data_IF_010990500372
#
_entry.id   IF_010990500372
#
_cell.length_a   1.000
_cell.length_b   1.000
_cell.length_c   1.000
_cell.angle_alpha   90.00
_cell.angle_beta   90.00
_cell.angle_gamma   90.00
#
_symmetry.space_group_name_H-M   'P 1'
#
loop_
_entity.id
_entity.type
_entity.pdbx_description
1 polymer ?
#
# COMPACT_ATOMS: atom_id res chain seq x y z
N UNK A 1 -14.58 18.92 13.89
CA UNK A 1 -13.85 20.41 12.71
C UNK A 1 -13.60 19.72 11.57
N UNK A 2 -13.71 20.30 10.94
CA UNK A 2 -13.77 20.50 9.45
C UNK A 2 -12.25 20.24 8.85
N UNK A 3 -12.66 19.06 8.07
CA UNK A 3 -11.27 18.13 7.12
C UNK A 3 -11.45 17.79 5.95
N UNK A 4 -10.30 18.35 5.41
CA UNK A 4 -10.36 18.13 3.68
C UNK A 4 -8.90 17.16 3.54
N UNK A 5 -9.63 16.07 2.97
CA UNK A 5 -8.17 15.19 2.49
C UNK A 5 -8.12 15.57 0.78
N UNK A 6 -6.92 15.93 0.34
CA UNK A 6 -6.36 16.23 -1.14
C UNK A 6 -5.86 15.29 -1.58
N UNK A 7 -6.38 14.03 -2.76
CA UNK A 7 -5.52 13.02 -3.19
C UNK A 7 -6.65 12.17 -3.93
N UNK A 8 -6.40 11.23 -4.07
CA UNK A 8 -7.08 9.71 -5.06
C UNK A 8 -8.00 9.90 -4.35
N UNK A 9 -9.22 9.46 -4.99
CA UNK A 9 -10.38 8.76 -4.48
C UNK A 9 -11.09 8.22 -5.48
N UNK A 10 -12.22 7.65 -5.47
CA UNK A 10 -13.79 7.10 -6.49
C UNK A 10 -13.77 8.48 -7.39
N UNK A 11 -13.60 8.13 -8.79
CA UNK A 11 -13.28 6.83 -9.73
C UNK A 11 -12.39 6.66 -9.78
N UNK A 12 -11.26 6.90 -9.26
CA UNK A 12 -9.86 6.72 -9.68
C UNK A 12 -9.74 5.12 -8.61
N UNK A 13 -9.37 4.10 -9.03
CA UNK A 13 -8.77 2.40 -8.40
C UNK A 13 -7.18 2.88 -7.67
N UNK A 14 -7.55 2.02 -6.41
CA UNK A 14 -5.69 1.40 -6.15
C UNK A 14 -5.67 1.79 -4.79
N UNK A 15 -4.55 1.33 -4.31
CA UNK A 15 -4.27 1.61 -2.62
C UNK A 15 -4.61 3.01 -2.39
N UNK A 16 -4.13 4.05 -3.31
CA UNK A 16 -4.02 5.27 -2.54
C UNK A 16 -5.45 5.87 -2.80
N UNK A 17 -6.82 5.81 -3.46
CA UNK A 17 -7.85 5.84 -3.44
C UNK A 17 -8.71 5.21 -1.85
N UNK A 18 -8.51 3.55 -1.71
CA UNK A 18 -8.74 2.95 -0.60
C UNK A 18 -8.64 3.53 0.20
N UNK A 19 -7.18 3.94 0.76
CA UNK A 19 -6.54 4.51 2.13
C UNK A 19 -7.42 6.06 2.13
N UNK A 20 -7.34 7.18 1.00
CA UNK A 20 -7.87 8.05 1.37
C UNK A 20 -9.55 8.19 1.82
N UNK A 21 -9.86 7.08 0.85
CA UNK A 21 -11.73 7.09 1.72
C UNK A 21 -11.75 6.61 3.09
N UNK A 22 -11.01 5.52 3.35
CA UNK A 22 -11.02 5.04 4.47
C UNK A 22 -10.39 5.94 5.68
N UNK A 23 -9.55 6.84 4.91
CA UNK A 23 -9.04 7.87 6.04
C UNK A 23 -10.00 8.93 6.26
N UNK A 24 -11.06 9.38 5.34
CA UNK A 24 -12.18 10.41 5.36
C UNK A 24 -13.18 9.41 6.50
N UNK A 25 -13.48 8.20 6.08
CA UNK A 25 -14.73 7.31 7.00
C UNK A 25 -14.19 7.39 8.61
N UNK A 26 -12.96 7.36 9.01
CA UNK A 26 -12.43 7.24 10.22
C UNK A 26 -12.42 8.75 10.80
N UNK A 27 -12.20 9.79 9.80
CA UNK A 27 -12.43 11.09 10.46
C UNK A 27 -14.08 11.36 10.85
N UNK A 28 -14.75 10.76 9.90
CA UNK A 28 -16.61 11.16 10.47
C UNK A 28 -16.52 10.25 11.89
N UNK A 29 -16.27 8.96 11.35
CA UNK A 29 -16.73 8.18 13.10
C UNK A 29 -15.91 8.79 14.17
N UNK A 30 -14.93 9.42 14.14
CA UNK A 30 -14.12 10.20 14.95
C UNK A 30 -14.85 11.51 15.51
N UNK A 31 -16.29 11.65 15.24
CA UNK A 31 -16.81 13.15 15.01
C UNK A 31 -16.49 14.19 14.29
N UNK A 32 -16.10 13.94 13.09
CA UNK A 32 -15.70 14.94 12.45
C UNK A 32 -16.53 14.90 11.01
N UNK A 33 -16.13 16.34 10.49
CA UNK A 33 -16.87 16.63 9.19
C UNK A 33 -16.07 16.50 8.65
N UNK A 34 -15.97 15.54 6.95
CA UNK A 34 -14.94 15.50 6.52
C UNK A 34 -15.18 14.83 5.01
N UNK A 35 -14.51 15.07 4.00
CA UNK A 35 -14.90 14.95 2.68
C UNK A 35 -13.51 15.04 1.78
N UNK A 36 -13.45 14.52 0.34
CA UNK A 36 -12.40 14.18 -0.45
C UNK A 36 -12.72 15.20 -1.82
N UNK A 37 -11.48 15.73 -1.66
CA UNK A 37 -11.19 16.61 -3.18
C UNK A 37 -10.04 16.14 -4.26
N UNK A 38 -10.90 15.06 -5.01
CA UNK A 38 -9.88 14.32 -5.91
C UNK A 38 -10.18 14.76 -7.20
N UNK A 39 -9.00 13.69 -8.30
CA UNK A 39 -8.49 14.13 -9.42
C UNK A 39 -9.59 14.18 -10.67
N UNK A 40 -10.18 14.91 -11.60
CA UNK A 40 -10.80 14.67 -12.59
C UNK A 40 -9.39 13.98 -13.70
N UNK A 41 -8.60 14.63 -13.48
CA UNK A 41 -7.57 14.07 -14.61
C UNK A 41 -6.11 13.81 -13.28
N UNK A 42 -6.07 12.68 -13.16
CA UNK A 42 -4.49 12.31 -12.35
C UNK A 42 -3.30 12.10 -13.34
N UNK A 43 -3.61 11.32 -13.81
CA UNK A 43 -2.47 11.01 -14.97
C UNK A 43 -3.06 11.28 -16.59
N UNK A 44 -2.16 11.96 -17.37
CA UNK A 44 -2.51 12.29 -18.75
C UNK A 44 -1.81 10.56 -19.19
N UNK A 45 -2.64 10.04 -20.33
CA UNK A 45 -3.38 8.33 -20.79
C UNK A 45 -1.80 8.08 -21.00
N UNK A 46 -0.81 9.27 -21.46
CA UNK A 46 0.61 8.76 -21.96
C UNK A 46 1.18 8.08 -20.83
N UNK A 47 1.28 8.73 -19.88
CA UNK A 47 1.77 8.21 -18.27
C UNK A 47 1.46 7.20 -17.39
N UNK A 48 0.12 6.88 -17.48
CA UNK A 48 -0.19 5.73 -16.81
C UNK A 48 -0.14 4.01 -17.41
N UNK A 49 0.74 3.50 -17.20
CA UNK A 49 1.15 2.56 -17.13
C UNK A 49 0.41 0.71 -17.80
N UNK A 50 -0.76 1.16 -17.07
CA UNK A 50 -1.98 0.72 -17.06
C UNK A 50 -3.47 0.65 -17.84
N UNK A 51 -3.87 -0.38 -17.87
CA UNK A 51 -5.43 -0.41 -18.98
C UNK A 51 -6.38 0.67 -18.79
N UNK A 52 -6.22 1.10 -17.01
CA UNK A 52 -7.80 2.14 -16.59
C UNK A 52 -7.14 2.88 -15.33
N UNK A 53 -6.94 3.61 -15.33
CA UNK A 53 -7.03 4.40 -14.08
C UNK A 53 -8.43 4.60 -13.05
N UNK A 54 -9.63 3.87 -13.70
CA UNK A 54 -10.68 4.30 -12.95
C UNK A 54 -11.59 2.72 -12.69
N UNK A 55 -12.26 2.89 -11.67
CA UNK A 55 -12.78 1.55 -10.81
C UNK A 55 -14.39 1.59 -11.69
N UNK A 56 -14.47 0.52 -11.94
CA UNK A 56 -16.35 -0.03 -12.77
C UNK A 56 -17.61 -0.02 -11.27
N UNK A 57 -16.57 0.08 -10.51
CA UNK A 57 -17.53 -0.23 -9.09
C UNK A 57 -19.19 1.50 -9.11
N UNK A 58 -19.60 1.17 -8.29
CA UNK A 58 -20.61 2.17 -7.98
C UNK A 58 -19.80 3.24 -6.82
N UNK A 59 -19.98 4.47 -7.12
CA UNK A 59 -19.41 5.38 -6.18
C UNK A 59 -20.29 5.25 -4.15
N UNK A 60 -19.05 5.81 -3.55
CA UNK A 60 -18.63 5.16 -2.53
C UNK A 60 -20.65 6.57 -1.91
N UNK A 61 -21.58 5.92 -1.05
CA UNK A 61 -22.61 6.77 -0.62
C UNK A 61 -22.48 7.44 0.70
N UNK A 62 -21.70 7.16 0.96
CA UNK A 62 -21.23 7.01 2.63
C UNK A 62 -20.20 8.68 3.24
N UNK A 63 -19.84 8.79 2.10
CA UNK A 63 -18.52 9.79 2.22
C UNK A 63 -18.76 10.87 0.77
N UNK A 64 -18.44 11.92 1.05
CA UNK A 64 -18.78 12.98 0.02
C UNK A 64 -17.18 13.52 -0.71
N UNK A 65 -17.40 13.15 -2.16
CA UNK A 65 -16.18 13.12 -3.25
C UNK A 65 -16.61 13.98 -4.39
N UNK A 66 -15.57 15.07 -4.03
CA UNK A 66 -15.35 16.50 -5.11
C UNK A 66 -14.37 16.01 -6.70
N UNK A 67 -14.45 15.25 -7.14
CA UNK A 67 -13.57 14.90 -8.87
C UNK A 67 -13.96 16.44 -9.44
N UNK A 68 -12.31 16.71 -9.02
CA UNK A 68 -12.38 18.44 -9.75
C UNK A 68 -11.22 18.65 -10.28
N UNK A 69 -9.92 18.14 -9.41
CA UNK A 69 -8.98 18.21 -9.35
C UNK A 69 -8.04 18.12 -11.20
N UNK A 70 -7.65 19.10 -11.97
CA UNK A 70 -6.86 18.35 -12.99
C UNK A 70 -5.38 18.63 -13.19
N UNK A 71 -4.36 17.24 -12.87
CA UNK A 71 -2.62 17.34 -12.35
C UNK A 71 -2.18 18.35 -13.16
N UNK A 72 -2.48 19.19 -14.28
CA UNK A 72 -1.53 19.12 -15.35
C UNK A 72 -2.17 20.79 -15.81
N UNK A 73 -3.32 21.08 -15.29
CA UNK A 73 -3.87 22.85 -15.53
C UNK A 73 -3.57 23.67 -14.03
N UNK A 74 -2.70 24.46 -14.28
CA UNK A 74 -2.35 25.78 -13.04
C UNK A 74 -3.78 26.77 -12.63
N UNK A 75 -4.43 27.00 -13.89
CA UNK A 75 -5.75 27.76 -13.86
C UNK A 75 -6.73 26.84 -12.67
N UNK A 76 -7.15 25.42 -13.61
CA UNK A 76 -7.84 24.84 -12.25
C UNK A 76 -7.35 24.69 -10.45
N UNK A 77 -6.09 24.91 -10.62
CA UNK A 77 -5.48 24.45 -9.38
C UNK A 77 -5.90 25.68 -8.56
N UNK A 78 -6.10 27.03 -9.02
CA UNK A 78 -5.87 28.03 -7.95
C UNK A 78 -7.84 27.96 -7.98
N UNK A 79 -8.18 28.04 -9.15
CA UNK A 79 -10.00 27.30 -9.10
C UNK A 79 -10.02 26.54 -7.87
N UNK A 80 -9.38 25.08 -7.82
CA UNK A 80 -9.73 24.20 -6.75
C UNK A 80 -9.63 24.94 -5.08
N UNK A 81 -7.93 25.53 -5.34
CA UNK A 81 -7.84 26.25 -3.88
C UNK A 81 -8.70 27.07 -3.05
N UNK A 82 -9.41 27.88 -4.02
CA UNK A 82 -10.26 28.83 -3.48
C UNK A 82 -11.52 28.37 -3.05
N UNK A 83 -11.68 27.17 -3.86
CA UNK A 83 -12.99 26.67 -3.62
C UNK A 83 -12.84 25.51 -1.99
N UNK A 84 -11.48 25.05 -2.03
CA UNK A 84 -11.06 24.16 -0.58
C UNK A 84 -11.39 25.57 0.33
N UNK A 85 -10.83 26.94 -0.12
CA UNK A 85 -10.82 28.09 1.09
C UNK A 85 -12.17 28.56 1.57
N UNK A 86 -13.11 28.64 0.68
CA UNK A 86 -14.66 28.85 0.73
C UNK A 86 -15.15 28.06 2.08
N UNK A 87 -14.83 26.84 1.73
CA UNK A 87 -15.52 26.12 2.79
C UNK A 87 -14.91 26.07 4.14
N UNK A 88 -13.55 26.84 4.29
CA UNK A 88 -13.04 27.15 5.52
C UNK A 88 -12.81 25.92 6.36
N UNK A 89 -12.49 24.88 6.16
CA UNK A 89 -11.88 23.69 6.96
C UNK A 89 -10.39 24.20 7.89
N UNK A 90 -10.50 23.37 9.14
CA UNK A 90 -9.43 23.34 9.96
C UNK A 90 -8.18 23.85 9.76
N UNK A 91 -8.62 21.82 8.62
CA UNK A 91 -7.00 21.11 8.49
C UNK A 91 -7.55 20.51 6.91
N UNK A 92 -6.07 20.56 6.32
CA UNK A 92 -6.46 19.88 4.93
C UNK A 92 -5.05 19.25 4.83
N UNK A 93 -5.26 17.62 4.65
CA UNK A 93 -4.43 16.72 4.81
C UNK A 93 -4.70 16.34 2.97
N UNK A 94 -3.32 16.37 2.41
CA UNK A 94 -2.33 15.92 1.25
C UNK A 94 -2.10 14.53 0.84
N UNK A 95 -1.99 13.98 -0.08
CA UNK A 95 -1.88 12.80 -0.19
C UNK A 95 -0.78 12.94 -1.23
N UNK A 96 0.56 12.88 -0.96
CA UNK A 96 2.09 12.60 -1.93
C UNK A 96 2.40 11.26 -1.92
N UNK A 97 2.88 11.21 -3.02
CA UNK A 97 3.23 9.73 -4.24
C UNK A 97 4.37 10.10 -4.47
N UNK A 98 4.33 10.83 -5.45
CA UNK A 98 5.04 11.21 -6.79
C UNK A 98 5.56 12.49 -7.13
N UNK A 99 6.91 12.60 -7.39
CA UNK A 99 7.37 14.33 -7.80
C UNK A 99 6.42 15.15 -8.53
N UNK A 100 5.72 14.32 -9.78
CA UNK A 100 5.00 14.79 -10.38
C UNK A 100 3.58 15.24 -10.37
N UNK A 101 3.28 15.01 -9.07
CA UNK A 101 2.36 16.06 -8.17
C UNK A 101 2.33 17.04 -7.34
N UNK A 102 4.14 17.40 -7.35
CA UNK A 102 4.36 18.38 -6.92
C UNK A 102 3.91 19.85 -6.85
N UNK A 103 3.81 20.39 -8.60
CA UNK A 103 3.44 21.37 -9.00
C UNK A 103 2.06 21.48 -8.76
N UNK A 104 0.98 20.67 -9.03
CA UNK A 104 -0.28 20.80 -8.85
C UNK A 104 -0.59 20.92 -7.20
N UNK A 105 -0.55 20.04 -6.68
CA UNK A 105 -0.79 19.87 -5.11
C UNK A 105 0.46 21.19 -4.43
N UNK A 106 1.53 21.33 -4.50
CA UNK A 106 1.96 22.49 -3.81
C UNK A 106 1.53 23.48 -4.03
N UNK A 107 1.01 24.01 -5.11
CA UNK A 107 0.25 24.75 -5.81
C UNK A 107 -1.04 25.60 -4.86
N UNK A 108 -1.70 24.80 -5.16
CA UNK A 108 -3.04 24.27 -4.37
C UNK A 108 -3.02 24.63 -2.86
N UNK A 109 -1.72 23.75 -1.96
CA UNK A 109 -1.80 23.97 -0.41
C UNK A 109 -1.05 25.76 -0.65
N UNK A 110 -0.09 25.79 -1.64
CA UNK A 110 0.41 27.41 -1.53
C UNK A 110 -0.85 28.54 -1.30
N UNK A 111 -2.06 28.48 -2.12
CA UNK A 111 -2.54 29.25 -2.21
C UNK A 111 -4.02 29.13 -1.16
N UNK A 112 -4.43 27.98 -0.63
CA UNK A 112 -4.81 27.55 0.74
C UNK A 112 -4.40 28.38 1.98
N UNK A 113 -2.75 28.11 1.77
CA UNK A 113 -2.74 28.80 3.32
C UNK A 113 -2.67 30.48 3.39
N UNK A 114 -2.54 31.37 2.08
CA UNK A 114 -2.32 32.52 1.68
C UNK A 114 -3.30 33.34 2.44
N UNK A 115 -2.89 34.14 3.20
CA UNK A 115 -4.21 34.67 4.32
C UNK A 115 -4.99 33.40 5.06
N UNK A 116 -4.77 32.92 5.72
CA UNK A 116 -5.65 31.63 6.39
C UNK A 116 -5.09 31.00 7.08
N UNK A 117 -6.43 30.38 8.44
CA UNK A 117 -5.72 29.85 9.73
C UNK A 117 -6.07 28.33 9.59
N UNK A 118 -5.61 27.93 8.03
CA UNK A 118 -5.79 26.31 7.57
C UNK A 118 -4.83 25.83 7.73
N UNK A 119 -4.67 24.73 8.63
CA UNK A 119 -3.21 23.89 8.37
C UNK A 119 -3.34 22.97 7.72
N UNK A 120 -2.14 22.55 6.88
CA UNK A 120 -1.56 21.90 5.95
C UNK A 120 -0.93 20.53 6.57
N UNK A 121 -1.29 19.44 6.78
CA UNK A 121 -0.27 18.04 6.62
C UNK A 121 -0.64 17.45 5.38
N UNK A 122 1.00 17.03 5.38
CA UNK A 122 0.94 16.27 4.00
C UNK A 122 1.68 14.75 4.44
N UNK A 123 0.86 13.51 3.85
CA UNK A 123 0.65 12.19 4.06
C UNK A 123 1.96 11.37 2.78
N UNK A 124 2.55 11.59 3.05
CA UNK A 124 3.79 10.85 2.23
C UNK A 124 4.27 9.43 1.97
N UNK A 125 3.97 9.05 0.74
CA UNK A 125 4.01 7.50 -0.03
C UNK A 125 5.67 7.21 -0.18
N UNK A 126 6.07 8.57 -1.08
CA UNK A 126 7.12 8.64 -1.61
C UNK A 126 7.76 9.84 -1.26
N UNK A 127 9.11 10.28 -1.23
CA UNK A 127 9.24 11.84 -1.48
C UNK A 127 10.15 11.23 -2.39
N UNK A 128 11.28 10.38 -2.31
CA UNK A 128 12.42 9.84 -3.37
C UNK A 128 11.85 8.44 -4.03
N UNK A 129 11.54 8.65 -5.33
CA UNK A 129 10.76 7.65 -6.38
C UNK A 129 11.94 6.41 -6.56
N UNK A 130 11.22 5.65 -6.64
CA UNK A 130 11.92 4.18 -7.09
C UNK A 130 12.71 4.52 -8.22
N UNK A 131 12.47 5.25 -9.27
CA UNK A 131 12.58 5.62 -10.47
C UNK A 131 12.93 7.13 -10.49
N UNK A 132 14.17 7.22 -10.50
CA UNK A 132 14.83 8.70 -10.39
C UNK A 132 14.40 9.33 -11.57
N UNK A 133 13.98 10.01 -11.99
CA UNK A 133 13.89 11.31 -12.98
C UNK A 133 14.80 12.68 -12.57
N UNK A 134 15.03 13.32 -14.07
CA UNK A 134 15.91 14.59 -13.58
C UNK A 134 14.60 15.34 -13.49
N UNK A 135 15.27 16.20 -12.21
CA UNK A 135 13.89 17.17 -11.81
C UNK A 135 13.14 17.21 -10.65
N UNK A 136 13.43 15.33 -9.91
CA UNK A 136 12.08 14.92 -9.07
C UNK A 136 12.68 15.91 -8.02
N UNK A 137 14.21 15.76 -7.44
CA UNK A 137 14.15 16.80 -6.26
C UNK A 137 13.70 18.39 -6.18
N UNK A 138 13.92 18.51 -7.01
CA UNK A 138 13.10 20.20 -7.25
C UNK A 138 11.57 20.47 -6.79
N UNK A 139 10.99 18.95 -7.73
CA UNK A 139 9.35 18.97 -7.60
C UNK A 139 8.61 18.38 -6.31
N UNK A 140 9.73 17.53 -5.82
CA UNK A 140 9.78 17.04 -4.24
C UNK A 140 9.82 18.26 -3.41
N UNK A 141 10.26 19.37 -3.49
CA UNK A 141 10.99 20.30 -2.52
C UNK A 141 10.12 21.37 -2.77
N UNK A 142 9.48 21.48 -4.18
CA UNK A 142 8.37 22.79 -4.13
C UNK A 142 7.20 22.19 -3.17
N UNK A 143 7.08 21.16 -3.30
CA UNK A 143 5.95 20.67 -2.49
C UNK A 143 5.71 20.20 -1.10
N UNK A 144 7.32 20.15 -0.58
CA UNK A 144 7.23 19.65 0.43
C UNK A 144 7.42 21.18 1.25
N UNK A 145 8.00 22.00 0.93
CA UNK A 145 7.44 23.70 1.17
C UNK A 145 6.37 24.45 1.38
N UNK A 146 5.22 23.24 0.71
CA UNK A 146 4.25 23.88 0.77
C UNK A 146 3.05 23.32 1.92
N UNK A 147 3.79 22.58 3.27
CA UNK A 147 3.18 22.04 3.62
C UNK A 147 3.78 22.30 5.24
N UNK A 148 3.25 22.12 6.51
CA UNK A 148 3.57 22.57 7.70
C UNK A 148 3.66 21.68 8.68
N UNK A 149 3.15 20.13 8.30
CA UNK A 149 3.07 18.80 9.06
C UNK A 149 3.44 17.96 7.93
N UNK A 150 3.89 16.67 8.70
CA UNK A 150 4.21 15.58 7.77
C UNK A 150 3.67 14.55 8.92
N UNK A 151 3.03 13.16 7.55
CA UNK A 151 3.15 11.93 8.30
C UNK A 151 3.97 11.34 7.42
N UNK A 152 4.58 10.61 7.59
CA UNK A 152 5.55 9.34 6.86
C UNK A 152 4.93 7.93 7.24
N UNK A 153 4.38 6.94 7.16
CA UNK A 153 4.06 5.48 7.06
C UNK A 153 5.07 4.63 7.27
N UNK A 154 6.98 4.73 7.20
CA UNK A 154 7.92 4.35 7.03
C UNK A 154 8.87 5.15 7.50
N UNK A 155 9.39 4.46 8.42
CA UNK A 155 10.92 5.43 8.86
C UNK A 155 11.74 5.63 7.78
N UNK A 156 11.98 4.65 6.34
CA UNK A 156 12.89 5.17 5.24
C UNK A 156 12.18 6.01 4.84
N UNK A 157 10.93 6.49 4.43
CA UNK A 157 10.12 7.85 4.12
C UNK A 157 10.18 9.19 4.59
N UNK A 158 10.09 8.79 6.49
CA UNK A 158 10.31 10.01 7.22
C UNK A 158 11.91 10.02 7.43
N UNK A 159 13.21 9.07 7.08
CA UNK A 159 14.65 9.50 6.54
C UNK A 159 14.47 10.25 5.62
N UNK A 160 13.80 9.93 4.52
CA UNK A 160 14.03 10.99 3.44
C UNK A 160 13.50 12.20 3.15
N UNK A 161 12.34 12.54 3.90
CA UNK A 161 11.89 13.21 4.15
C UNK A 161 13.15 14.82 4.71
N UNK A 162 13.82 14.35 5.92
CA UNK A 162 14.80 15.02 6.07
C UNK A 162 15.69 15.43 5.12
N UNK A 163 15.77 15.24 3.94
CA UNK A 163 16.77 15.91 2.79
C UNK A 163 15.98 16.75 2.06
N UNK A 164 14.70 17.23 2.42
CA UNK A 164 13.84 18.31 1.77
C UNK A 164 14.00 19.49 2.89
N UNK A 165 13.48 19.09 4.19
CA UNK A 165 13.06 20.11 4.63
C UNK A 165 13.60 19.59 6.41
N UNK A 166 13.81 20.42 6.81
CA UNK A 166 14.10 21.05 8.37
C UNK A 166 13.10 20.96 9.32
N UNK A 167 12.14 20.92 8.90
CA UNK A 167 10.95 20.88 9.99
C UNK A 167 10.43 20.17 10.78
N UNK A 168 10.52 19.85 11.85
CA UNK A 168 10.81 19.21 12.90
C UNK A 168 8.99 18.62 13.19
N UNK A 169 7.78 19.43 12.75
CA UNK A 169 6.56 18.11 12.56
C UNK A 169 6.14 17.21 11.49
N UNK A 170 6.75 16.46 12.04
CA UNK A 170 7.20 15.16 11.31
C UNK A 170 6.25 14.06 12.38
N UNK A 171 5.75 13.16 11.77
CA UNK A 171 5.02 11.89 12.78
C UNK A 171 5.19 10.72 11.83
N UNK A 172 6.09 9.55 12.56
CA UNK A 172 5.71 8.54 11.89
C UNK A 172 4.76 7.31 12.38
N UNK A 173 3.83 7.32 11.49
CA UNK A 173 2.75 6.64 12.23
C UNK A 173 2.20 5.64 10.64
N UNK A 174 2.52 4.13 11.17
CA UNK A 174 2.43 3.15 10.64
C UNK A 174 1.16 2.70 9.76
N UNK A 175 0.85 2.28 8.60
CA UNK A 175 -0.08 2.05 7.79
C UNK A 175 -0.88 1.33 8.37
N UNK A 176 -2.35 1.82 8.30
CA UNK A 176 -3.22 1.54 9.39
C UNK A 176 -3.74 0.05 8.28
N UNK A 177 -4.54 -1.23 9.11
CA UNK A 177 -4.87 -2.17 8.50
C UNK A 177 -6.11 -1.93 7.35
N UNK A 178 -5.93 -2.17 6.27
CA UNK A 178 -7.37 -2.73 5.61
C UNK A 178 -8.24 -3.69 5.71
N UNK A 179 -9.88 -3.22 6.57
CA UNK A 179 -11.09 -3.95 6.56
C UNK A 179 -11.64 -4.00 5.05
N UNK A 180 -11.66 -3.52 4.24
CA UNK A 180 -12.51 -3.20 3.11
C UNK A 180 -12.34 -4.15 2.19
N UNK A 181 -11.42 -5.63 2.46
CA UNK A 181 -12.01 -6.78 2.11
C UNK A 181 -12.84 -8.15 2.29
N UNK A 182 -13.37 -7.40 3.17
CA UNK A 182 -14.62 -8.20 4.00
C UNK A 182 -13.81 -8.81 5.57
N UNK A 183 -14.89 -9.74 5.70
CA UNK A 183 -14.35 -10.59 7.33
C UNK A 183 -13.84 -11.81 6.71
N UNK A 184 -12.55 -12.74 7.39
CA UNK A 184 -11.84 -13.48 7.38
C UNK A 184 -12.66 -14.49 7.06
N UNK A 185 -12.34 -15.41 6.65
CA UNK A 185 -12.94 -16.81 6.44
C UNK A 185 -12.58 -18.20 6.95
N UNK A 186 -12.92 -19.30 7.07
CA UNK A 186 -12.48 -20.40 7.55
C UNK A 186 -11.56 -21.10 6.07
N UNK A 187 -10.64 -21.83 6.54
CA UNK A 187 -9.47 -21.83 5.46
C UNK A 187 -10.04 -23.04 4.46
N UNK A 188 -10.87 -23.63 5.10
CA UNK A 188 -11.99 -25.22 4.28
C UNK A 188 -12.54 -23.76 3.35
N UNK A 189 -13.77 -23.23 3.57
CA UNK A 189 -13.95 -22.56 2.99
C UNK A 189 -13.70 -21.41 2.00
N UNK A 190 -12.39 -21.12 2.31
CA UNK A 190 -11.42 -20.82 1.18
C UNK A 190 -11.05 -21.35 -0.09
N UNK A 191 -10.44 -22.86 0.62
CA UNK A 191 -9.96 -23.63 -0.76
C UNK A 191 -11.42 -24.32 -1.36
N UNK A 192 -12.44 -24.36 -0.70
CA UNK A 192 -13.50 -25.03 -1.89
C UNK A 192 -13.83 -23.85 -2.97
N UNK A 193 -13.80 -22.51 -2.06
CA UNK A 193 -14.28 -21.22 -3.06
C UNK A 193 -13.28 -21.31 -4.17
N UNK A 194 -11.83 -21.68 -4.21
CA UNK A 194 -10.81 -21.10 -5.16
C UNK A 194 -10.63 -22.94 -5.36
N UNK A 195 -10.98 -23.80 -5.18
CA UNK A 195 -11.23 -25.13 -6.15
C UNK A 195 -9.77 -25.91 -5.81
N UNK A 196 -9.33 -25.62 -4.52
CA UNK A 196 -7.52 -26.04 -4.12
C UNK A 196 -7.67 -27.31 -3.51
N UNK A 197 -6.73 -27.74 -3.49
CA UNK A 197 -6.66 -29.63 -3.01
C UNK A 197 -6.37 -29.25 -1.47
N UNK A 198 -7.40 -29.34 -0.91
CA UNK A 198 -7.47 -29.29 1.03
C UNK A 198 -6.32 -30.23 1.31
N UNK A 199 -5.71 -31.17 0.87
CA UNK A 199 -4.45 -31.70 1.33
C UNK A 199 -2.89 -31.12 1.20
N UNK A 200 -3.26 -29.99 0.46
CA UNK A 200 -1.49 -29.15 0.13
C UNK A 200 -1.43 -27.64 0.79
N UNK A 201 -0.40 -27.46 1.62
CA UNK A 201 0.08 -26.56 1.68
C UNK A 201 0.30 -25.01 0.98
N UNK A 202 0.09 -23.86 0.89
CA UNK A 202 -0.33 -23.12 0.31
C UNK A 202 0.53 -21.77 0.23
N UNK A 203 1.49 -21.05 -0.22
CA UNK A 203 1.90 -19.91 0.02
C UNK A 203 1.50 -19.29 -1.29
N UNK A 204 1.38 -17.36 -0.44
CA UNK A 204 0.84 -16.82 -1.52
C UNK A 204 1.61 -15.48 -1.43
N UNK A 205 1.90 -15.16 -2.89
CA UNK A 205 2.18 -13.88 -3.49
C UNK A 205 0.80 -13.05 -4.60
N UNK A 206 1.19 -12.12 -3.81
CA UNK A 206 -0.41 -11.31 -4.21
C UNK A 206 -0.03 -9.94 -5.23
N UNK A 207 -0.53 -9.66 -5.89
CA UNK A 207 -0.43 -7.45 -6.27
C UNK A 207 0.21 -7.95 -7.56
N UNK A 208 -0.38 -6.28 -8.36
CA UNK A 208 0.12 -6.53 -9.61
C UNK A 208 1.75 -7.15 -9.56
N UNK A 209 1.77 -7.91 -11.13
CA UNK A 209 3.48 -8.65 -10.66
C UNK A 209 4.35 -7.42 -11.63
N UNK A 210 5.65 -7.37 -11.03
CA UNK A 210 6.43 -6.15 -11.60
C UNK A 210 8.03 -6.45 -11.01
N UNK A 211 8.68 -6.53 -11.61
CA UNK A 211 10.09 -6.78 -11.49
C UNK A 211 10.30 -6.37 -9.60
N UNK A 212 10.15 -4.74 -9.75
CA UNK A 212 10.64 -5.00 -7.87
C UNK A 212 10.33 -5.56 -6.85
N UNK A 213 8.94 -6.07 -7.16
CA UNK A 213 8.11 -6.83 -6.43
C UNK A 213 9.01 -8.37 -6.00
N UNK A 214 9.92 -9.03 -7.00
CA UNK A 214 10.34 -10.02 -6.69
C UNK A 214 10.03 -11.29 -7.40
N UNK A 215 9.32 -11.35 -7.19
CA UNK A 215 8.79 -12.71 -7.79
C UNK A 215 10.02 -13.92 -8.26
N UNK A 216 10.60 -13.31 -9.06
CA UNK A 216 11.49 -14.18 -9.42
C UNK A 216 12.80 -14.73 -8.66
N UNK A 217 12.70 -13.91 -7.36
CA UNK A 217 13.25 -14.39 -6.11
C UNK A 217 12.73 -15.39 -5.64
N UNK A 218 11.37 -15.42 -5.55
CA UNK A 218 10.24 -16.31 -5.27
C UNK A 218 10.46 -17.52 -5.86
N UNK A 219 10.82 -17.62 -6.95
CA UNK A 219 10.45 -18.49 -8.46
C UNK A 219 11.65 -19.29 -8.36
N UNK A 220 13.01 -18.46 -7.96
CA UNK A 220 13.90 -19.20 -7.90
C UNK A 220 14.37 -19.79 -6.17
N UNK A 221 13.95 -19.36 -5.11
CA UNK A 221 13.21 -20.00 -3.58
C UNK A 221 12.49 -21.49 -3.96
N UNK A 222 11.46 -21.36 -4.28
CA UNK A 222 10.29 -22.49 -5.15
C UNK A 222 11.50 -23.73 -5.78
N UNK A 223 12.35 -23.21 -6.27
CA UNK A 223 12.92 -24.21 -7.38
C UNK A 223 13.65 -25.10 -6.03
N UNK A 224 13.70 -24.85 -5.16
CA UNK A 224 14.86 -26.01 -3.83
C UNK A 224 13.97 -27.32 -4.16
N UNK A 225 14.88 -28.61 -3.95
CA UNK A 225 14.37 -30.06 -4.23
C UNK A 225 14.10 -30.55 -2.68
N UNK A 226 14.32 -29.27 -1.56
CA UNK A 226 13.20 -29.81 -0.34
C UNK A 226 12.26 -29.34 -0.16
N UNK A 227 11.70 -28.22 -0.93
CA UNK A 227 10.82 -27.39 -0.85
C UNK A 227 9.66 -28.06 -1.47
N UNK A 228 10.53 -28.68 -2.71
CA UNK A 228 9.45 -29.36 -4.13
C UNK A 228 8.58 -30.77 -3.01
N UNK A 229 9.69 -31.12 -2.20
CA UNK A 229 9.02 -32.49 -1.03
C UNK A 229 8.23 -31.82 -0.21
N UNK A 230 7.95 -31.19 0.38
CA UNK A 230 7.04 -29.86 1.09
C UNK A 230 5.29 -29.94 0.87
N UNK A 231 5.10 -30.87 -0.25
CA UNK A 231 4.00 -30.85 -0.87
C UNK A 231 3.18 -29.25 -1.05
N UNK A 232 4.38 -27.98 -1.03
CA UNK A 232 3.60 -26.90 -0.92
C UNK A 232 3.38 -26.67 -2.18
N UNK A 233 2.50 -25.50 -2.68
CA UNK A 233 2.28 -25.04 -3.98
C UNK A 233 2.35 -23.18 -3.53
N UNK A 234 2.93 -22.91 -4.56
CA UNK A 234 2.63 -21.28 -4.52
C UNK A 234 1.55 -20.47 -5.56
N UNK A 235 0.94 -20.24 -5.09
CA UNK A 235 -0.45 -19.15 -5.73
C UNK A 235 0.04 -17.74 -5.67
N UNK A 236 0.25 -17.76 -7.50
CA UNK A 236 0.71 -16.38 -7.92
C UNK A 236 -0.60 -15.30 -8.26
N UNK A 237 -1.04 -14.49 -7.59
CA UNK A 237 -2.39 -13.50 -7.84
C UNK A 237 -2.48 -12.74 -8.19
N UNK A 238 -2.25 -12.23 -9.55
CA UNK A 238 -2.76 -10.69 -9.79
C UNK A 238 -1.65 -10.55 -11.49
N UNK A 239 -2.19 -9.73 -12.03
CA UNK A 239 -2.22 -9.33 -13.14
C UNK A 239 -0.80 -8.61 -13.67
N UNK A 240 0.03 -9.00 -14.89
CA UNK A 240 1.16 -8.88 -14.92
C UNK A 240 1.59 -7.12 -15.49
N UNK A 241 2.35 -6.43 -15.02
CA UNK A 241 2.37 -5.18 -15.69
C UNK A 241 3.70 -5.19 -16.26
N UNK A 242 4.36 -6.16 -16.89
CA UNK A 242 5.69 -6.43 -17.56
C UNK A 242 5.35 -7.33 -17.97
N UNK A 243 6.72 -7.56 -19.13
CA UNK A 243 6.39 -9.15 -19.58
C UNK A 243 6.24 -10.43 -19.17
N UNK A 244 5.71 -11.13 -19.10
CA UNK A 244 5.84 -12.45 -18.07
C UNK A 244 6.89 -13.41 -19.10
N UNK A 245 7.50 -13.32 -19.84
CA UNK A 245 8.57 -14.20 -20.38
C UNK A 245 9.72 -14.77 -19.43
N UNK A 246 10.01 -14.01 -18.72
CA UNK A 246 11.19 -13.79 -18.06
C UNK A 246 11.02 -15.08 -16.73
N UNK A 247 9.54 -14.91 -15.87
CA UNK A 247 9.02 -15.38 -14.99
C UNK A 247 8.89 -17.17 -15.77
N UNK A 248 8.08 -16.84 -16.97
CA UNK A 248 7.69 -18.26 -17.32
C UNK A 248 8.82 -19.58 -17.76
N UNK A 249 10.30 -18.72 -17.76
CA UNK A 249 11.58 -19.09 -18.00
C UNK A 249 11.81 -19.91 -16.68
N UNK A 250 11.92 -19.08 -15.80
CA UNK A 250 11.85 -19.74 -14.43
C UNK A 250 11.64 -20.32 -14.19
N UNK A 251 9.93 -20.39 -14.15
CA UNK A 251 9.10 -21.64 -13.95
C UNK A 251 10.02 -22.83 -14.85
N UNK A 252 9.86 -22.66 -16.09
CA UNK A 252 10.19 -24.33 -16.46
C UNK A 252 11.77 -24.68 -16.25
N UNK A 253 12.44 -23.94 -16.09
CA UNK A 253 14.05 -24.02 -15.55
C UNK A 253 13.78 -24.35 -14.26
N UNK A 254 13.33 -24.05 -13.28
CA UNK A 254 12.55 -25.02 -12.03
C UNK A 254 11.82 -26.20 -11.93
N UNK A 255 11.07 -25.92 -13.21
CA UNK A 255 10.43 -27.82 -13.21
C UNK A 255 9.34 -27.45 -12.08
N UNK A 256 8.66 -25.62 -11.98
CA UNK A 256 7.20 -25.82 -11.07
C UNK A 256 6.05 -25.55 -11.30
N UNK A 257 6.20 -26.04 -12.30
CA UNK A 257 4.43 -26.28 -12.90
C UNK A 257 3.82 -26.91 -12.38
N UNK A 258 3.93 -28.36 -11.44
CA UNK A 258 3.18 -28.47 -10.34
C UNK A 258 2.82 -28.25 -8.99
N UNK A 259 3.98 -27.43 -8.89
CA UNK A 259 4.12 -26.43 -7.21
C UNK A 259 3.94 -25.12 -7.72
N UNK A 260 3.07 -25.15 -8.51
CA UNK A 260 2.40 -23.45 -8.81
C UNK A 260 1.12 -22.90 -9.26
N UNK A 261 0.31 -22.32 -8.78
CA UNK A 261 -0.94 -21.95 -9.50
C UNK A 261 -0.70 -20.08 -9.86
N UNK A 262 -0.91 -20.01 -11.54
CA UNK A 262 -1.03 -18.83 -11.73
C UNK A 262 -2.70 -18.19 -11.83
N UNK A 263 -2.75 -16.91 -11.27
CA UNK A 263 -3.80 -16.61 -11.16
C UNK A 263 -3.40 -15.02 -11.73
N UNK A 264 -3.02 -14.75 -13.44
CA UNK A 264 -2.21 -13.66 -14.06
C UNK A 264 -3.40 -12.78 -14.18
N UNK A 265 -4.81 -12.13 -13.66
CA UNK A 265 -5.83 -11.43 -13.95
C UNK A 265 -6.05 -10.81 -12.69
N UNK A 266 -6.59 -9.40 -13.17
CA UNK A 266 -7.03 -8.39 -11.85
C UNK A 266 -7.86 -9.67 -10.72
N UNK A 267 -7.82 -9.54 -9.79
CA UNK A 267 -8.07 -10.25 -8.71
C UNK A 267 -9.45 -9.16 -7.97
N UNK A 268 -11.09 -9.16 -8.05
CA UNK A 268 -11.59 -8.38 -7.51
C UNK A 268 -11.74 -8.40 -6.38
N UNK A 269 -11.55 -7.33 -5.67
CA UNK A 269 -11.55 -6.86 -4.07
C UNK A 269 -12.45 -8.55 -3.05
N UNK A 270 -13.62 -8.58 -3.69
CA UNK A 270 -14.61 -9.81 -3.00
C UNK A 270 -13.64 -11.17 -2.78
N UNK A 271 -12.83 -11.41 -3.98
CA UNK A 271 -12.42 -12.69 -3.65
C UNK A 271 -10.76 -12.60 -2.85
N UNK A 272 -9.89 -11.34 -2.89
CA UNK A 272 -9.22 -11.27 -1.96
C UNK A 272 -8.63 -12.24 -0.82
N UNK A 273 -10.11 -12.42 0.18
CA UNK A 273 -10.10 -12.79 1.04
C UNK A 273 -10.12 -14.36 1.39
N UNK A 274 -10.35 -14.62 -0.24
CA UNK A 274 -10.37 -16.73 -0.48
C UNK A 274 -8.57 -16.22 -0.59
N UNK A 275 -8.06 -15.83 -1.32
CA UNK A 275 -6.50 -16.47 -1.31
C UNK A 275 -5.58 -15.65 0.13
N UNK A 276 -6.24 -14.97 0.63
CA UNK A 276 -5.42 -14.98 1.81
C UNK A 276 -5.80 -15.67 2.72
N UNK A 277 -7.05 -16.33 3.20
CA UNK A 277 -7.48 -17.59 4.31
C UNK A 277 -7.11 -18.65 3.61
N UNK A 278 -7.03 -19.13 2.19
CA UNK A 278 -6.82 -20.15 1.84
C UNK A 278 -4.74 -20.61 2.08
N UNK A 279 -4.19 -19.68 2.47
CA UNK A 279 -2.99 -19.31 2.27
C UNK A 279 -2.32 -19.47 3.86
N UNK A 280 -0.85 -20.21 3.94
CA UNK A 280 -0.56 -20.33 5.24
C UNK A 280 0.85 -19.54 5.68
N UNK A 281 1.32 -18.82 4.21
CA UNK A 281 2.39 -18.06 4.53
C UNK A 281 2.07 -16.89 3.30
N UNK A 282 2.50 -15.39 3.59
CA UNK A 282 2.37 -14.45 2.47
C UNK A 282 3.59 -13.80 2.26
N UNK A 283 4.37 -14.16 1.11
CA UNK A 283 5.61 -13.86 0.76
C UNK A 283 5.72 -12.75 -0.22
N UNK A 284 6.27 -11.98 0.25
CA UNK A 284 6.74 -10.35 -0.20
C UNK A 284 8.26 -10.74 -0.46
N UNK A 285 8.57 -10.70 -2.10
CA UNK A 285 10.18 -10.49 -1.58
C UNK A 285 10.75 -9.95 -2.47
N UNK A 286 10.61 -8.67 -2.44
CA UNK A 286 10.60 -7.29 -3.28
C UNK A 286 12.27 -6.75 -3.42
N UNK A 287 12.72 -6.54 -4.37
CA UNK A 287 13.55 -5.86 -4.53
C UNK A 287 14.01 -4.46 -4.16
N UNK A 288 12.95 -3.91 -4.04
CA UNK A 288 12.82 -2.31 -3.33
C UNK A 288 11.56 -2.44 -2.90
N UNK A 289 11.13 -1.79 -1.71
CA UNK A 289 9.53 -0.76 -1.57
C UNK A 289 9.97 0.66 -0.23
N UNK A 290 8.86 0.68 0.03
CA UNK A 290 8.63 2.29 1.01
C UNK A 290 8.14 1.70 1.67
N UNK A 291 6.49 0.69 0.98
CA UNK A 291 5.52 0.16 1.67
C UNK A 291 4.93 -0.69 1.04
N UNK A 292 4.02 -1.73 1.52
CA UNK A 292 3.36 -3.07 0.53
C UNK A 292 1.62 -2.56 1.29
N UNK A 293 0.89 -2.22 0.40
CA UNK A 293 -0.61 -2.69 0.84
C UNK A 293 -1.00 -4.17 1.32
N UNK A 294 -0.12 -5.06 0.46
CA UNK A 294 -0.21 -6.78 0.73
C UNK A 294 -0.05 -6.91 2.05
N UNK A 295 0.73 -6.18 3.11
CA UNK A 295 1.10 -6.70 4.28
C UNK A 295 0.12 -6.24 5.19
N UNK A 296 -0.54 -5.23 4.84
CA UNK A 296 -1.79 -4.53 5.03
C UNK A 296 -2.85 -5.95 5.26
N UNK A 297 -2.86 -6.17 4.30
CA UNK A 297 -4.21 -7.35 4.36
C UNK A 297 -3.86 -8.53 4.34
N UNK A 298 -2.67 -9.12 4.77
CA UNK A 298 -2.22 -10.07 5.33
C UNK A 298 -2.20 -9.69 6.88
N UNK A 299 -1.96 -8.78 7.61
CA UNK A 299 -2.05 -8.55 8.77
C UNK A 299 -4.05 -8.74 8.98
N UNK A 300 -4.63 -7.54 8.31
CA UNK A 300 -6.03 -8.31 8.24
C UNK A 300 -6.41 -9.77 8.80
N UNK A 301 -6.11 -10.26 7.25
CA UNK A 301 -6.53 -11.83 7.73
C UNK A 301 -5.65 -13.06 8.11
N UNK A 302 -4.64 -12.17 9.20
CA UNK A 302 -3.80 -12.60 10.30
C UNK A 302 -2.88 -14.07 10.01
N UNK A 303 -2.29 -13.52 8.74
CA UNK A 303 -1.19 -14.14 7.74
C UNK A 303 0.31 -13.80 8.33
N UNK A 304 0.66 -15.12 8.49
CA UNK A 304 2.18 -14.41 8.66
C UNK A 304 3.17 -14.28 7.74
N UNK A 305 4.22 -13.42 7.22
CA UNK A 305 4.80 -12.78 6.34
C UNK A 305 5.98 -13.34 6.26
N UNK A 306 6.62 -13.34 4.95
CA UNK A 306 7.73 -13.42 4.66
C UNK A 306 8.21 -12.35 3.50
N UNK A 307 9.13 -11.38 4.17
CA UNK A 307 9.39 -10.48 3.73
C UNK A 307 10.74 -10.06 3.46
N UNK A 308 11.10 -9.18 2.46
CA UNK A 308 12.83 -9.05 2.55
C UNK A 308 12.88 -7.93 3.17
N UNK A 309 14.13 -7.68 3.48
CA UNK A 309 14.33 -6.34 4.21
C UNK A 309 14.86 -5.31 3.49
N UNK A 310 13.96 -4.79 3.58
CA UNK A 310 14.18 -3.56 1.93
C UNK A 310 12.34 -2.43 2.35
N UNK A 311 13.29 -1.28 2.82
CA UNK A 311 12.43 0.02 3.24
C UNK A 311 11.47 -0.33 4.28
N UNK A 312 10.51 0.38 4.48
CA UNK A 312 9.19 0.15 5.57
C UNK A 312 8.55 -1.53 5.40
N UNK A 313 8.97 -2.15 4.21
CA UNK A 313 8.85 -3.76 4.29
C UNK A 313 8.87 -4.55 5.92
N UNK A 314 9.97 -4.32 6.05
CA UNK A 314 11.25 -5.01 7.65
C UNK A 314 10.50 -4.92 8.46
N UNK A 315 10.05 -3.45 9.02
CA UNK A 315 9.29 -2.56 9.54
C UNK A 315 8.26 -2.98 10.25
N UNK A 316 7.50 -3.89 8.85
CA UNK A 316 6.25 -4.28 9.74
C UNK A 316 6.29 -5.45 10.16
N UNK A 317 6.92 -6.47 9.99
CA UNK A 317 7.46 -7.79 10.53
C UNK A 317 8.76 -7.82 10.99
N UNK A 318 7.44 -8.71 12.44
CA UNK A 318 8.70 -9.28 13.42
C UNK A 318 8.61 -10.49 13.08
N UNK A 319 10.49 -10.25 12.87
CA UNK A 319 11.25 -11.50 12.54
C UNK A 319 10.72 -12.60 13.56
N UNK A 320 10.57 -13.92 13.20
CA UNK A 320 10.58 -14.99 13.88
C UNK A 320 9.58 -14.69 14.69
N UNK A 321 8.73 -13.88 14.76
CA UNK A 321 7.50 -13.99 15.74
C UNK A 321 5.99 -13.62 14.41
N UNK A 322 6.03 -12.90 14.07
CA UNK A 322 4.72 -12.85 13.15
C UNK A 322 4.97 -13.13 11.54
N UNK A 323 6.27 -13.78 11.56
CA UNK A 323 6.78 -14.04 10.26
C UNK A 323 8.38 -13.58 9.75
N UNK A 324 9.29 -13.84 8.70
CA UNK A 324 10.40 -13.25 8.87
C UNK A 324 10.75 -12.41 7.59
N UNK A 325 12.00 -12.04 7.80
CA UNK A 325 12.33 -10.98 7.20
C UNK A 325 13.99 -11.68 6.66
N UNK A 326 13.91 -11.60 5.27
CA UNK A 326 14.79 -12.36 4.59
C UNK A 326 15.71 -11.15 3.76
N UNK A 327 17.15 -11.50 3.38
CA UNK A 327 17.92 -10.94 2.59
C UNK A 327 17.11 -11.13 1.09
N UNK A 328 17.26 -10.26 0.20
CA UNK A 328 17.30 -10.44 -1.05
C UNK A 328 17.85 -11.43 -1.52
N UNK A 329 17.74 -12.93 -1.21
CA UNK A 329 18.55 -14.18 -1.46
C UNK A 329 17.52 -15.32 -2.03
N UNK A 330 17.27 -15.86 -2.84
CA UNK A 330 16.71 -17.09 -3.11
C UNK A 330 17.02 -17.84 -2.23
N UNK A 331 18.06 -18.68 -1.58
CA UNK A 331 18.23 -19.47 -0.84
C UNK A 331 17.72 -19.22 0.90
N UNK A 332 17.79 -18.29 1.57
CA UNK A 332 17.46 -17.40 2.27
C UNK A 332 16.02 -17.68 2.70
N UNK A 333 15.31 -17.10 1.41
CA UNK A 333 13.73 -17.21 1.54
C UNK A 333 13.54 -18.95 0.83
N UNK A 334 14.47 -19.60 0.74
CA UNK A 334 13.79 -20.99 1.02
C UNK A 334 13.78 -21.42 2.33
N UNK A 335 15.24 -21.58 2.93
CA UNK A 335 15.86 -22.12 4.43
C UNK A 335 14.50 -21.39 5.08
N UNK A 336 13.63 -20.03 4.81
CA UNK A 336 12.47 -19.43 5.72
C UNK A 336 11.69 -20.47 5.79
N UNK A 337 11.34 -20.87 4.05
CA UNK A 337 9.72 -21.70 3.88
C UNK A 337 9.98 -22.87 4.95
N UNK A 338 11.67 -23.80 4.37
CA UNK A 338 11.53 -24.71 5.43
C UNK A 338 11.75 -24.81 6.54
N UNK A 339 11.97 -23.55 7.03
CA UNK A 339 11.63 -23.42 8.55
C UNK A 339 10.21 -23.31 9.04
N UNK A 340 9.44 -22.53 8.35
CA UNK A 340 7.90 -22.19 8.84
C UNK A 340 7.32 -23.99 8.45
N UNK A 341 7.68 -24.68 7.72
CA UNK A 341 6.82 -25.62 7.61
C UNK A 341 7.45 -27.33 8.08
N UNK A 342 8.99 -27.18 8.40
CA UNK A 342 9.20 -28.59 9.00
C UNK A 342 9.31 -28.17 10.84
N UNK A 343 9.47 -26.47 10.96
CA UNK A 343 9.29 -26.39 12.64
C UNK A 343 7.80 -26.29 12.42
N UNK A 344 6.99 -26.52 12.11
CA UNK A 344 5.43 -25.97 12.25
C UNK A 344 5.01 -24.68 12.98
N UNK A 345 5.47 -23.75 12.05
CA UNK A 345 5.66 -22.43 13.15
C UNK A 345 4.42 -21.71 12.61
N UNK A 346 3.44 -22.55 11.96
CA UNK A 346 2.14 -21.61 11.44
C UNK A 346 1.22 -21.06 13.08
N UNK A 347 1.09 -21.92 13.88
CA UNK A 347 0.10 -21.64 14.62
C UNK A 347 0.63 -20.54 15.74
N UNK A 348 1.95 -20.87 15.94
CA UNK A 348 2.71 -19.80 16.85
C UNK A 348 2.57 -18.63 15.79
N UNK A 349 2.78 -18.28 14.76
CA UNK A 349 2.91 -16.90 14.14
C UNK A 349 1.84 -16.34 13.93
N UNK A 350 0.55 -17.31 13.55
CA UNK A 350 -0.46 -16.68 13.72
C UNK A 350 -1.18 -16.09 14.64
N UNK A 351 -1.02 -16.42 15.84
CA UNK A 351 -1.24 -15.81 17.04
C UNK A 351 -0.45 -14.80 17.57
N UNK A 352 0.70 -14.48 16.94
CA UNK A 352 1.32 -13.29 17.54
C UNK A 352 1.21 -12.63 16.05
N UNK A 353 0.43 -12.84 15.28
CA UNK A 353 0.00 -11.92 14.25
C UNK A 353 -0.78 -11.05 13.96
N UNK A 354 -1.44 -12.14 15.19
CA UNK A 354 -3.30 -11.24 15.85
C UNK A 354 -2.88 -9.90 16.64
N UNK A 355 -1.90 -10.49 17.36
CA UNK A 355 -1.07 -9.40 18.51
C UNK A 355 -1.00 -8.18 17.80
N UNK A 356 0.12 -8.53 17.11
CA UNK A 356 0.91 -7.56 16.26
C UNK A 356 0.01 -6.69 15.60
N UNK A 357 -1.55 -7.05 15.27
CA UNK A 357 -2.31 -6.49 14.33
C UNK A 357 -2.77 -5.65 14.65
N UNK A 358 -2.61 -5.49 15.93
CA UNK A 358 -3.35 -4.20 17.38
C UNK A 358 -3.03 -2.89 16.92
N UNK A 359 -1.23 -2.74 16.71
CA UNK A 359 -0.36 -1.78 16.12
C UNK A 359 -0.91 -0.69 15.27
N UNK A 360 -1.72 -1.44 14.36
CA UNK A 360 -2.05 -1.34 12.88
C UNK A 360 -3.24 -0.62 12.61
N UNK A 361 -3.68 0.36 13.38
CA UNK A 361 -5.47 0.48 13.92
C UNK A 361 -5.71 2.35 13.10
N UNK A 362 -6.30 2.55 12.84
CA UNK A 362 -7.12 3.60 12.30
C UNK A 362 -7.18 4.51 13.40
N UNK A 363 -7.63 4.22 14.50
CA UNK A 363 -7.51 5.28 15.39
C UNK A 363 -6.37 5.48 15.72
N UNK A 364 -5.31 4.91 16.29
CA UNK A 364 -3.68 5.27 16.09
C UNK A 364 -3.66 6.45 14.86
N UNK A 365 -3.97 6.33 13.57
CA UNK A 365 -3.66 6.88 12.82
C UNK A 365 -3.97 8.31 12.65
N UNK A 366 -5.85 8.28 13.08
CA UNK A 366 -6.30 9.74 13.66
C UNK A 366 -5.64 10.30 14.46
N UNK A 367 -5.55 9.73 15.73
CA UNK A 367 -4.71 10.54 16.86
C UNK A 367 -3.60 10.99 16.69
N UNK A 368 -2.77 10.31 15.82
CA UNK A 368 -1.15 10.90 15.64
C UNK A 368 -1.61 12.10 14.48
N UNK A 369 -2.67 11.62 14.03
CA UNK A 369 -2.66 13.18 12.75
C UNK A 369 -3.27 14.42 13.43
N UNK A 370 -3.87 14.34 14.49
CA UNK A 370 -4.66 15.15 15.82
C UNK A 370 -3.56 15.61 16.44
N UNK A 371 -2.78 15.02 16.82
CA UNK A 371 -1.51 15.22 17.39
C UNK A 371 -0.40 16.39 17.07
N UNK A 372 -0.09 15.91 15.58
CA UNK A 372 0.87 16.70 14.57
C UNK A 372 -0.09 18.23 14.52
N UNK A 373 -1.43 18.57 14.22
CA UNK A 373 -2.27 19.19 14.14
C UNK A 373 -2.45 20.13 15.24
N UNK A 374 -2.41 20.21 16.21
CA UNK A 374 -2.30 20.49 17.32
C UNK A 374 -0.42 21.13 17.51
N UNK A 375 0.39 20.82 17.13
CA UNK A 375 1.78 21.42 17.00
C UNK A 375 1.70 22.27 16.34
N UNK A 376 0.63 22.65 14.80
CA UNK A 376 0.88 23.63 14.06
C UNK A 376 0.69 24.37 14.87
#
# INVERSE_FOLDING_TARGET
MTVIIVGPAFPLRGGIANFNESLCREFIKAGNEAQIYSFSLQYPSFLFPGTSQYDSGKAPADISIKTCINSINPFNWINTALKIKKEKPNLVIVRFWIPFMGPCLGSIMRIIKLNSSIKVIAITDNVIPHEKRFGDHFLTKYFVKSCQGFVAMSKSVLNDLNTFTDNQNKAFIPHPIYDTFGEKVLKEVALQKLKLDPTKHYILFFGFIRHYKGLDLLLKAMADEQIKKLNITLIVAGEFYESPEPYLQLIQEGKLEQHLILNTHYIHSDLVKYYFCASDLVVQPYHTATQSGVTQIAYHFERPMLVTNVGGLAEMVQHQLCGYVADRDPQQIANFIKDFYLESREEEMVKNTVEAKKNFSWKAMIDGILELYQKL
#
